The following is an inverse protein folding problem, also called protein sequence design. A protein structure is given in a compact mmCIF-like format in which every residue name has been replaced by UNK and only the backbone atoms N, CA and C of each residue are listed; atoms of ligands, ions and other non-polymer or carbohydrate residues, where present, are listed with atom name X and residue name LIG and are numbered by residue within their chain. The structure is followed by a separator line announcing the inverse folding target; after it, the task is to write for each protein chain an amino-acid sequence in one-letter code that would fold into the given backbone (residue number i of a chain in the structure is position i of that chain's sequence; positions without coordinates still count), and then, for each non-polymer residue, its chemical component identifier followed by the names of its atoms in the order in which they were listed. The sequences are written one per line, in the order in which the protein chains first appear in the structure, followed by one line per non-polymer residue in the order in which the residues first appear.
data_IF_267170806962
#
_entry.id   IF_267170806962
#
_cell.length_a   1.000
_cell.length_b   1.000
_cell.length_c   1.000
_cell.angle_alpha   90.00
_cell.angle_beta   90.00
_cell.angle_gamma   90.00
#
_symmetry.space_group_name_H-M   'P 1'
#
loop_
_entity.id
_entity.type
_entity.pdbx_description
1 polymer ?
#
# COMPACT_ATOMS: atom_id res chain seq x y z
N UNK A 1 20.59 24.26 -7.14
CA UNK A 1 20.96 22.63 -7.57
C UNK A 1 20.28 21.68 -6.78
N UNK A 2 20.59 21.84 -5.86
CA UNK A 2 19.76 20.47 -4.81
C UNK A 2 18.44 20.56 -4.38
N UNK A 3 17.12 22.02 -4.28
CA UNK A 3 16.43 21.83 -3.90
C UNK A 3 15.31 21.67 -5.35
N UNK A 4 16.05 22.12 -6.18
CA UNK A 4 14.88 21.01 -7.64
C UNK A 4 15.42 19.28 -7.60
N UNK A 5 16.29 19.27 -7.48
CA UNK A 5 16.43 17.74 -7.42
C UNK A 5 15.64 16.91 -6.43
N UNK A 6 15.54 17.76 -4.88
CA UNK A 6 14.62 17.39 -4.18
C UNK A 6 13.21 17.60 -4.40
N UNK A 7 12.68 18.49 -5.29
CA UNK A 7 11.65 18.85 -5.38
C UNK A 7 11.00 17.91 -6.29
N UNK A 8 11.91 17.89 -7.63
CA UNK A 8 11.25 16.54 -8.41
C UNK A 8 11.24 14.64 -7.98
N UNK A 9 12.07 14.54 -7.41
CA UNK A 9 12.28 13.28 -6.70
C UNK A 9 10.98 12.94 -5.78
N UNK A 10 10.59 13.83 -5.17
CA UNK A 10 9.21 13.88 -4.34
C UNK A 10 8.37 13.97 -5.50
N UNK A 11 8.09 15.08 -6.39
CA UNK A 11 7.04 15.12 -7.24
C UNK A 11 6.91 13.32 -7.79
N UNK A 12 8.01 12.70 -8.37
CA UNK A 12 7.94 12.11 -9.42
C UNK A 12 7.66 10.57 -8.72
N UNK A 13 8.03 10.48 -7.68
CA UNK A 13 7.93 9.38 -6.85
C UNK A 13 6.42 9.74 -6.16
N UNK A 14 5.87 10.37 -5.74
CA UNK A 14 4.64 10.39 -5.45
C UNK A 14 3.15 10.51 -5.89
N UNK A 15 3.58 11.10 -7.57
CA UNK A 15 2.65 11.14 -8.88
C UNK A 15 2.51 9.39 -9.05
N UNK A 16 4.29 8.87 -9.33
CA UNK A 16 4.18 7.51 -10.21
C UNK A 16 3.81 6.22 -8.86
N UNK A 17 3.76 6.50 -7.49
CA UNK A 17 3.29 5.42 -6.85
C UNK A 17 1.73 5.72 -6.40
N UNK A 18 1.25 6.87 -6.73
CA UNK A 18 0.06 7.11 -6.44
C UNK A 18 -0.81 6.22 -7.80
N UNK A 19 -0.16 6.49 -8.91
CA UNK A 19 -1.03 6.35 -9.88
C UNK A 19 -0.64 4.51 -9.92
N UNK A 20 0.26 4.02 -9.78
CA UNK A 20 0.28 2.40 -9.39
C UNK A 20 -0.89 1.66 -8.22
N UNK A 21 -1.32 2.72 -7.35
CA UNK A 21 -1.34 2.36 -6.04
C UNK A 21 -3.09 2.00 -6.36
N UNK A 22 -3.34 3.34 -7.20
CA UNK A 22 -4.80 3.38 -7.71
C UNK A 22 -5.14 1.78 -8.78
N UNK A 23 -4.42 1.98 -9.62
CA UNK A 23 -4.66 0.90 -10.69
C UNK A 23 -4.62 -0.74 -9.95
N UNK A 24 -3.60 -0.91 -9.32
CA UNK A 24 -3.62 -2.44 -8.03
C UNK A 24 -4.52 -2.26 -6.76
N UNK A 25 -5.12 -1.19 -6.80
CA UNK A 25 -6.70 -0.64 -5.57
C UNK A 25 -7.92 -1.34 -7.10
N UNK A 26 -7.89 -0.90 -7.85
CA UNK A 26 -9.23 -1.35 -8.90
C UNK A 26 -8.94 -2.89 -9.52
N UNK A 27 -7.71 -3.05 -9.69
CA UNK A 27 -7.40 -4.53 -10.47
C UNK A 27 -7.74 -5.64 -8.87
N UNK A 28 -7.23 -5.76 -8.29
CA UNK A 28 -6.66 -6.62 -7.24
C UNK A 28 -7.60 -6.15 -5.61
N UNK A 29 -7.42 -4.87 -5.28
CA UNK A 29 -8.22 -4.64 -3.99
C UNK A 29 -6.48 -4.25 -3.22
N UNK A 30 -6.02 -3.63 -2.62
CA UNK A 30 -5.32 -3.14 -1.70
C UNK A 30 -4.67 -3.17 -0.50
N UNK A 31 -6.24 -2.77 -0.10
CA UNK A 31 -6.45 -3.55 1.41
C UNK A 31 -7.19 -4.17 2.00
N UNK A 32 -6.84 -5.16 3.07
CA UNK A 32 -7.83 -6.18 3.54
C UNK A 32 -9.28 -5.82 3.97
N UNK A 33 -9.84 -6.57 4.09
CA UNK A 33 -11.69 -5.80 4.63
C UNK A 33 -11.58 -5.44 6.37
N UNK A 34 -12.45 -4.74 6.34
CA UNK A 34 -12.16 -4.33 8.13
C UNK A 34 -12.37 -5.34 9.11
N UNK A 35 -12.94 -6.19 8.99
CA UNK A 35 -12.98 -7.87 9.54
C UNK A 35 -11.67 -8.53 9.36
N UNK A 36 -10.99 -8.69 8.62
CA UNK A 36 -9.87 -9.17 8.72
C UNK A 36 -8.96 -8.11 9.21
N UNK A 37 -8.74 -6.96 9.53
CA UNK A 37 -7.64 -6.43 9.45
C UNK A 37 -7.85 -5.95 11.30
N UNK A 38 -9.50 -6.31 11.83
CA UNK A 38 -9.76 -6.43 13.35
C UNK A 38 -8.99 -8.02 13.77
N UNK A 39 -9.20 -8.85 13.03
CA UNK A 39 -9.13 -10.24 13.66
C UNK A 39 -7.46 -10.96 13.14
N UNK A 40 -6.87 -9.77 12.44
CA UNK A 40 -5.30 -10.12 12.12
C UNK A 40 -5.31 -10.89 10.76
N UNK A 41 -4.01 -10.46 10.15
CA UNK A 41 -3.66 -10.72 9.04
C UNK A 41 -2.66 -12.70 9.22
N UNK A 42 -2.28 -12.36 10.35
CA UNK A 42 -1.87 -13.79 10.79
C UNK A 42 -2.85 -14.62 10.97
N UNK A 43 -3.98 -14.51 11.03
CA UNK A 43 -4.84 -15.50 11.17
C UNK A 43 -5.98 -15.47 9.62
N UNK A 44 -6.47 -14.59 9.24
CA UNK A 44 -6.87 -14.13 7.88
C UNK A 44 -6.66 -15.20 6.41
N UNK A 45 -5.21 -14.42 6.65
CA UNK A 45 -3.97 -14.59 5.39
C UNK A 45 -3.31 -15.64 5.39
N UNK A 46 -2.58 -16.16 6.68
CA UNK A 46 -1.68 -17.37 6.78
C UNK A 46 -2.09 -18.28 7.61
N UNK A 47 -3.18 -18.39 8.59
CA UNK A 47 -3.90 -19.32 8.89
C UNK A 47 -3.34 -19.73 10.31
N UNK A 48 -2.29 -18.80 10.88
CA UNK A 48 -1.39 -19.18 12.24
C UNK A 48 -2.10 -18.58 13.22
N UNK A 49 -2.21 -19.23 14.33
CA UNK A 49 -3.03 -19.06 15.28
C UNK A 49 -2.01 -19.40 16.15
N UNK A 50 -1.83 -18.22 17.16
CA UNK A 50 -0.60 -18.58 18.51
C UNK A 50 -1.90 -19.13 19.39
N UNK A 51 -1.42 -20.03 19.80
CA UNK A 51 -2.34 -21.23 21.16
C UNK A 51 -2.38 -20.39 22.45
#
# INVERSE_FOLDING_TARGET
TQIYGIVFTILWTAIATFVILYIVKALVGLRPSSQEEIEGLDISQHGEVVP
#
